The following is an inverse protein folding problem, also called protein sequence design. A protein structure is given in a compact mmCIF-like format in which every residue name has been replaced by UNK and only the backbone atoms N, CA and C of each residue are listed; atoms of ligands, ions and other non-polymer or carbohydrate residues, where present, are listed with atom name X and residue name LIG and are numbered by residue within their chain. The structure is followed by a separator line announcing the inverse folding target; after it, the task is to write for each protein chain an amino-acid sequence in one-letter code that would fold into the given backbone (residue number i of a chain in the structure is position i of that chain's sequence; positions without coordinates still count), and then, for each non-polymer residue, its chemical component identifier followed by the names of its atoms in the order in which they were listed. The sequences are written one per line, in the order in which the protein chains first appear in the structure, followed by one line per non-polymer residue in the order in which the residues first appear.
data_IF_601837266965
#
_entry.id   IF_601837266965
#
_cell.length_a   1.000
_cell.length_b   1.000
_cell.length_c   1.000
_cell.angle_alpha   90.00
_cell.angle_beta   90.00
_cell.angle_gamma   90.00
#
_symmetry.space_group_name_H-M   'P 1'
#
loop_
_entity.id
_entity.type
_entity.pdbx_description
1 polymer ?
#
# COMPACT_ATOMS: atom_id res chain seq x y z
N UNK A 1 -10.81 10.35 8.84
CA UNK A 1 -11.41 9.45 7.65
C UNK A 1 -10.53 7.82 8.53
N UNK A 2 -11.62 6.61 8.14
CA UNK A 2 -11.55 5.39 8.55
C UNK A 2 -10.48 4.60 7.24
N UNK A 3 -9.37 4.29 7.66
CA UNK A 3 -8.79 3.43 6.84
C UNK A 3 -10.10 2.20 5.66
N UNK A 4 -9.36 1.62 4.90
CA UNK A 4 -10.45 0.49 4.45
C UNK A 4 -10.01 -0.64 5.19
N UNK A 5 -11.28 -1.12 5.34
CA UNK A 5 -11.20 -2.38 6.50
C UNK A 5 -11.04 -3.61 6.04
N UNK A 6 -10.78 -4.59 6.51
CA UNK A 6 -9.80 -6.03 6.04
C UNK A 6 -10.81 -6.52 4.84
N UNK A 7 -12.24 -6.88 4.68
CA UNK A 7 -13.34 -7.14 3.92
C UNK A 7 -13.67 -6.06 2.45
N UNK A 8 -13.15 -4.76 2.57
CA UNK A 8 -12.76 -4.27 1.08
C UNK A 8 -11.79 -4.56 0.93
N UNK A 9 -10.59 -4.71 1.70
CA UNK A 9 -9.20 -5.09 0.94
C UNK A 9 -9.67 -6.51 0.42
N UNK A 10 -9.71 -7.25 0.83
CA UNK A 10 -10.25 -8.61 0.39
C UNK A 10 -11.06 -8.71 -0.92
N UNK A 11 -11.80 -7.91 -1.30
CA UNK A 11 -12.34 -7.64 -2.21
C UNK A 11 -11.88 -6.80 -3.24
N UNK A 12 -11.34 -6.30 -2.96
CA UNK A 12 -9.80 -5.30 -4.15
C UNK A 12 -8.86 -6.62 -4.47
N UNK A 13 -8.64 -7.31 -3.39
CA UNK A 13 -7.49 -8.17 -4.14
C UNK A 13 -8.29 -9.44 -4.71
N UNK A 14 -9.10 -10.23 -4.55
CA UNK A 14 -10.47 -10.58 -5.07
C UNK A 14 -10.39 -10.16 -6.55
N UNK A 15 -10.29 -8.74 -6.66
CA UNK A 15 -10.29 -8.52 -8.48
C UNK A 15 -11.12 -7.14 -8.25
N UNK A 16 -11.99 -6.80 -7.35
CA UNK A 16 -13.19 -5.64 -7.43
C UNK A 16 -12.37 -3.94 -7.52
N UNK A 17 -11.77 -4.13 -8.99
CA UNK A 17 -11.77 -2.59 -9.84
C UNK A 17 -12.29 -1.42 -9.66
N UNK A 18 -13.31 -1.30 -9.23
CA UNK A 18 -13.98 -0.68 -9.05
C UNK A 18 -14.10 -0.09 -7.42
N UNK A 19 -13.34 -1.14 -6.15
CA UNK A 19 -13.34 -0.64 -5.38
C UNK A 19 -11.61 -0.13 -4.76
N UNK A 20 -10.82 -1.10 -5.90
CA UNK A 20 -9.83 -0.79 -6.17
C UNK A 20 -9.53 0.87 -6.58
N UNK A 21 -9.87 1.66 -7.21
CA UNK A 21 -10.21 3.16 -7.54
C UNK A 21 -10.88 3.72 -6.65
N UNK A 22 -11.63 3.66 -6.33
CA UNK A 22 -12.09 4.37 -4.98
C UNK A 22 -11.72 4.47 -3.61
N UNK A 23 -11.32 3.55 -3.25
CA UNK A 23 -10.24 3.08 -1.93
C UNK A 23 -8.50 3.76 -2.23
N UNK A 24 -8.43 4.29 -3.54
CA UNK A 24 -6.77 4.27 -3.76
C UNK A 24 -7.20 6.06 -4.47
N UNK A 25 -8.12 6.19 -4.38
CA UNK A 25 -8.38 7.46 -4.21
C UNK A 25 -9.03 8.29 -2.99
N UNK A 26 -9.42 7.91 -2.25
CA UNK A 26 -9.85 7.71 -0.85
C UNK A 26 -8.67 7.76 0.49
N UNK A 27 -7.55 7.08 -0.46
CA UNK A 27 -6.56 6.97 0.37
C UNK A 27 -5.15 8.04 0.15
N UNK A 28 -5.48 8.48 -1.18
CA UNK A 28 -4.90 9.60 -1.79
C UNK A 28 -5.39 11.14 -0.98
N UNK A 29 -6.41 11.26 -1.06
CA UNK A 29 -7.12 12.63 0.07
C UNK A 29 -6.85 12.53 1.30
N UNK A 30 -6.55 11.52 1.87
CA UNK A 30 -6.12 11.07 3.42
C UNK A 30 -5.07 11.64 4.04
N UNK A 31 -3.98 10.88 2.78
CA UNK A 31 -2.69 11.37 3.01
C UNK A 31 -2.56 12.79 2.71
N UNK A 32 -3.55 13.38 1.94
CA UNK A 32 -3.27 14.76 1.39
C UNK A 32 -3.83 15.76 2.84
N UNK A 33 -4.53 14.95 3.87
CA UNK A 33 -5.23 16.12 4.33
C UNK A 33 -4.25 15.41 5.44
N UNK A 34 -3.07 14.63 5.76
CA UNK A 34 -2.43 14.45 6.72
C UNK A 34 -1.37 15.60 6.56
N UNK A 35 -0.79 15.77 5.17
CA UNK A 35 0.02 16.59 4.75
C UNK A 35 0.01 17.93 5.56
N UNK A 36 -1.29 18.33 5.73
CA UNK A 36 -1.85 19.87 6.25
C UNK A 36 -1.66 19.95 7.31
N UNK A 37 -1.18 18.40 8.23
CA UNK A 37 -1.09 18.14 9.89
C UNK A 37 0.01 17.95 10.43
N UNK A 38 0.97 17.75 9.06
CA UNK A 38 2.54 17.78 9.28
C UNK A 38 2.71 16.37 9.22
N UNK A 39 1.91 15.15 9.53
CA UNK A 39 1.52 13.58 9.33
C UNK A 39 1.90 12.69 8.32
N UNK A 40 2.26 13.95 7.11
CA UNK A 40 2.19 13.10 5.89
C UNK A 40 2.95 12.02 5.63
N UNK A 41 2.59 11.02 4.49
CA UNK A 41 3.61 9.69 4.12
C UNK A 41 5.01 10.36 3.70
N UNK A 42 5.98 9.50 4.69
CA UNK A 42 7.56 9.51 4.09
C UNK A 42 7.87 8.90 3.44
N UNK A 43 8.59 9.02 1.75
CA UNK A 43 8.37 8.47 0.59
C UNK A 43 9.70 7.75 0.50
N UNK A 44 10.81 7.78 1.21
CA UNK A 44 11.53 6.85 0.81
C UNK A 44 11.85 5.52 0.96
N UNK A 45 11.36 5.08 2.33
CA UNK A 45 11.35 3.52 2.17
C UNK A 45 10.13 3.24 1.85
N UNK A 46 8.98 3.91 1.59
CA UNK A 46 8.12 3.09 1.12
C UNK A 46 8.13 3.15 -0.82
N UNK A 47 8.75 3.91 -1.25
CA UNK A 47 9.56 3.59 -2.40
C UNK A 47 10.53 2.29 -2.77
N UNK A 48 11.32 1.93 -1.81
CA UNK A 48 12.47 1.07 -1.77
C UNK A 48 10.86 -0.31 -1.61
N UNK A 49 10.29 0.19 -0.84
CA UNK A 49 9.16 -1.90 -0.53
C UNK A 49 8.46 -1.94 -2.04
N UNK A 50 7.79 -0.72 -2.96
CA UNK A 50 7.18 -0.53 -4.23
C UNK A 50 8.07 -0.85 -4.99
N UNK A 51 9.75 -0.79 -4.78
CA UNK A 51 10.77 -1.00 -5.69
C UNK A 51 11.10 -2.84 -5.36
N UNK A 52 10.99 -2.84 -4.84
CA UNK A 52 10.81 -4.63 -3.90
C UNK A 52 9.59 -5.26 -4.83
N UNK A 53 8.61 -5.02 -4.56
CA UNK A 53 7.25 -5.66 -5.48
C UNK A 53 7.35 -5.50 -7.23
N UNK A 54 7.92 -4.53 -7.80
CA UNK A 54 8.12 -4.28 -9.10
C UNK A 54 9.18 -5.78 -9.56
N UNK A 55 9.96 -5.81 -8.30
CA UNK A 55 11.12 -6.39 -9.14
C UNK A 55 10.25 -8.27 -9.05
N UNK A 56 9.74 -8.34 -7.55
CA UNK A 56 9.14 -9.61 -8.04
C UNK A 56 8.00 -10.03 -9.51
N UNK A 57 7.27 -8.55 -8.88
CA UNK A 57 6.65 -8.94 -10.81
C UNK A 57 6.84 -9.44 -11.99
N UNK A 58 8.47 -8.25 -11.90
CA UNK A 58 9.55 -8.65 -13.03
C UNK A 58 9.78 -10.20 -13.28
N UNK A 59 10.29 -10.76 -11.96
CA UNK A 59 10.80 -12.34 -11.79
C UNK A 59 10.25 -12.88 -11.69
N UNK A 60 9.05 -13.23 -11.42
CA UNK A 60 8.32 -14.15 -10.54
C UNK A 60 7.68 -13.58 -9.50
N UNK A 61 6.46 -14.03 -9.44
CA UNK A 61 5.58 -14.22 -8.05
C UNK A 61 6.20 -14.94 -6.91
N UNK A 62 6.60 -14.73 -5.75
CA UNK A 62 7.19 -15.63 -4.89
C UNK A 62 6.00 -14.95 -3.68
N UNK A 63 5.76 -15.62 -3.20
CA UNK A 63 5.05 -15.73 -1.83
C UNK A 63 5.49 -15.17 -0.92
N UNK A 64 6.73 -16.19 -0.55
CA UNK A 64 7.58 -15.57 0.93
C UNK A 64 8.29 -14.51 0.54
N UNK A 65 8.85 -14.04 -0.76
CA UNK A 65 9.16 -12.85 -1.35
C UNK A 65 8.29 -11.37 -0.54
N UNK A 66 6.92 -11.83 -0.88
CA UNK A 66 6.04 -11.03 -0.54
C UNK A 66 5.53 -11.20 0.58
N UNK A 67 5.75 -11.64 1.41
CA UNK A 67 5.61 -12.07 3.18
C UNK A 67 6.78 -11.27 4.09
N UNK A 68 7.93 -11.49 3.32
CA UNK A 68 9.00 -10.68 3.62
C UNK A 68 9.00 -9.63 3.67
N UNK A 69 8.02 -8.29 2.88
CA UNK A 69 7.79 -7.29 3.03
C UNK A 69 7.09 -6.62 3.88
N UNK A 70 6.28 -7.54 4.90
CA UNK A 70 5.74 -7.20 6.18
C UNK A 70 6.62 -6.12 7.30
N UNK A 71 7.74 -7.06 7.68
CA UNK A 71 8.82 -6.62 8.55
C UNK A 71 9.89 -5.22 8.11
N UNK A 72 9.83 -5.25 6.16
CA UNK A 72 10.13 -4.28 5.86
C UNK A 72 8.88 -2.67 6.36
N UNK A 73 8.22 -2.92 6.44
CA UNK A 73 6.89 -2.19 6.60
C UNK A 73 6.50 -1.76 7.99
N UNK A 74 7.06 -2.88 9.04
CA UNK A 74 6.75 -2.40 10.09
C UNK A 74 7.95 -1.44 10.44
N UNK A 75 9.32 -2.01 10.26
CA UNK A 75 10.34 -1.08 10.61
C UNK A 75 10.25 0.36 9.73
N UNK A 76 9.68 0.73 8.64
CA UNK A 76 9.69 1.88 7.42
C UNK A 76 7.96 2.83 9.04
N UNK A 77 7.17 1.92 9.76
CA UNK A 77 6.22 3.09 10.06
C UNK A 77 6.48 2.91 11.95
N UNK A 78 7.90 2.45 12.15
CA UNK A 78 8.16 2.72 13.52
C UNK A 78 9.53 3.42 13.51
N UNK A 79 10.11 3.41 12.95
CA UNK A 79 11.57 4.01 12.77
C UNK A 79 11.27 5.51 13.18
N UNK A 80 12.54 6.19 13.78
CA UNK A 80 12.76 7.59 14.10
C UNK A 80 12.24 8.67 13.06
N UNK A 81 11.53 9.35 13.54
CA UNK A 81 10.56 10.08 12.02
C UNK A 81 9.94 9.69 11.43
N UNK A 82 9.66 8.48 11.58
CA UNK A 82 7.83 8.07 10.81
C UNK A 82 6.55 8.51 11.38
N UNK A 83 6.02 8.77 10.56
CA UNK A 83 4.17 9.33 10.01
C UNK A 83 3.18 8.88 10.08
N UNK A 84 2.38 9.15 10.78
CA UNK A 84 1.04 8.83 10.56
C UNK A 84 0.50 7.97 9.26
N UNK A 85 0.71 9.00 8.35
CA UNK A 85 0.70 8.34 7.08
C UNK A 85 1.22 6.90 6.39
N UNK A 86 2.70 6.77 7.09
CA UNK A 86 3.34 5.45 6.67
C UNK A 86 2.94 4.48 7.53
N UNK A 87 2.44 4.60 8.81
CA UNK A 87 1.79 3.90 9.81
C UNK A 87 0.76 3.21 8.88
N UNK A 88 -0.49 4.12 8.60
CA UNK A 88 -1.76 3.90 7.66
C UNK A 88 -1.28 3.21 6.46
N UNK A 89 -0.83 3.49 5.69
CA UNK A 89 -0.38 3.04 4.26
C UNK A 89 0.52 0.98 4.81
N UNK A 90 1.21 1.26 5.63
CA UNK A 90 1.74 -0.25 6.06
C UNK A 90 0.05 -0.80 6.26
N UNK A 91 -0.22 -0.53 7.58
CA UNK A 91 -1.54 -0.86 8.11
C UNK A 91 -2.42 -1.63 6.57
N UNK A 92 -2.72 -0.95 5.56
CA UNK A 92 -3.27 -1.03 3.95
C UNK A 92 -2.92 -2.11 3.66
N UNK A 93 -1.54 -1.84 3.69
CA UNK A 93 -0.41 -2.84 2.66
C UNK A 93 -0.43 -3.84 3.46
N UNK A 94 0.12 -4.21 4.38
CA UNK A 94 0.17 -5.60 5.46
C UNK A 94 -1.09 -6.71 5.13
N UNK A 95 -2.13 -6.02 5.60
CA UNK A 95 -3.60 -6.59 4.76
C UNK A 95 -3.87 -7.46 3.89
N UNK A 96 -3.67 -5.87 2.62
CA UNK A 96 -3.80 -6.56 1.59
C UNK A 96 -2.44 -7.69 1.09
N UNK A 97 -1.56 -7.32 1.55
CA UNK A 97 -0.39 -9.20 1.77
C UNK A 97 -1.41 -10.27 1.55
N UNK A 98 -1.75 -10.26 3.13
CA UNK A 98 -2.02 -11.35 3.91
C UNK A 98 -3.25 -11.62 3.10
N UNK A 99 -4.18 -11.09 2.39
CA UNK A 99 -5.14 -11.39 1.11
C UNK A 99 -4.71 -12.04 0.27
N UNK A 100 -2.96 -11.80 -0.28
CA UNK A 100 -2.67 -12.60 -1.53
C UNK A 100 -2.42 -14.29 -1.43
N UNK A 101 -2.13 -14.28 -0.38
CA UNK A 101 -2.20 -16.11 0.00
C UNK A 101 -0.89 -16.05 -1.18
N UNK A 102 -1.39 -17.52 -2.06
CA UNK A 102 0.00 -18.48 -3.03
C UNK A 102 -0.69 -18.07 -3.99
N UNK A 103 -1.58 -16.98 -4.80
CA UNK A 103 -2.11 -16.61 -5.93
C UNK A 103 -1.97 -15.91 -6.71
N UNK A 104 -1.35 -15.85 -8.16
CA UNK A 104 -0.78 -14.91 -8.38
C UNK A 104 -1.59 -13.84 -9.22
N UNK A 105 -2.70 -14.24 -9.92
CA UNK A 105 -3.64 -13.24 -9.82
C UNK A 105 -3.74 -11.90 -8.86
N UNK A 106 -4.34 -12.27 -7.55
CA UNK A 106 -4.42 -11.76 -6.09
C UNK A 106 -3.07 -10.55 -6.23
N UNK A 107 -1.99 -11.50 -6.27
CA UNK A 107 -0.72 -10.65 -6.15
C UNK A 107 -0.55 -9.64 -7.38
N UNK A 108 -1.23 -9.53 -8.70
CA UNK A 108 -1.46 -8.75 -9.66
C UNK A 108 -2.24 -7.41 -9.28
N UNK A 109 -3.23 -7.93 -8.46
CA UNK A 109 -4.20 -6.95 -7.94
C UNK A 109 -4.30 -6.02 -6.71
N UNK A 110 -2.89 -7.17 -6.31
CA UNK A 110 -1.74 -5.82 -4.92
C UNK A 110 -1.03 -5.12 -5.71
N UNK A 111 -0.68 -5.58 -6.77
CA UNK A 111 0.71 -4.52 -7.32
C UNK A 111 -0.51 -3.18 -7.60
N UNK A 112 -1.72 -3.65 -8.54
CA UNK A 112 -2.53 -2.38 -9.41
C UNK A 112 -2.69 -1.59 -8.07
N UNK A 113 -3.43 -2.27 -6.83
CA UNK A 113 -3.94 -1.42 -5.57
C UNK A 113 -2.84 -0.37 -5.16
N UNK A 114 -1.48 -1.38 -4.99
CA UNK A 114 -0.25 -0.26 -4.43
C UNK A 114 -0.33 0.87 -5.44
N UNK A 115 -0.26 0.60 -6.62
CA UNK A 115 0.39 1.56 -7.78
C UNK A 115 -0.86 2.77 -7.58
N UNK A 116 -1.74 2.11 -7.42
CA UNK A 116 -2.92 3.33 -7.53
C UNK A 116 -3.32 4.14 -5.91
N UNK A 117 -2.71 3.41 -5.23
CA UNK A 117 -2.78 4.51 -3.86
C UNK A 117 -1.48 5.59 -4.30
N UNK A 118 -0.56 5.02 -4.65
CA UNK A 118 0.90 5.82 -4.62
C UNK A 118 0.63 7.01 -6.02
N UNK A 119 -0.46 6.91 -7.04
CA UNK A 119 -0.81 7.47 -8.11
C UNK A 119 -1.86 8.75 -7.23
N UNK A 120 -2.75 8.14 -6.43
CA UNK A 120 -3.84 9.37 -6.51
C UNK A 120 -3.00 9.79 -5.14
N UNK A 121 -1.77 9.52 -4.36
CA UNK A 121 -0.99 9.90 -3.61
C UNK A 121 -0.53 11.39 -3.99
N UNK A 122 0.19 11.33 -5.44
CA UNK A 122 1.11 12.06 -6.03
C UNK A 122 0.20 13.10 -6.61
N UNK A 123 -1.10 12.84 -7.21
CA UNK A 123 -2.01 13.45 -7.80
C UNK A 123 -2.65 14.47 -6.74
N UNK A 124 -2.90 14.16 -5.63
CA UNK A 124 -2.99 15.07 -4.41
C UNK A 124 -1.95 16.06 -3.73
N UNK A 125 -0.65 16.00 -4.84
CA UNK A 125 0.42 17.34 -3.92
C UNK A 125 1.25 16.41 -3.04
N UNK A 126 1.35 14.80 -3.23
CA UNK A 126 2.11 14.16 -2.08
C UNK A 126 3.86 14.04 -2.86
N UNK A 127 4.79 13.93 -2.36
CA UNK A 127 6.28 14.09 -2.55
C UNK A 127 6.14 12.17 -2.33
#
# INVERSE_FOLDING_TARGET
MALPNAQTIKEIIKGDTKKLVQEAERMGEHFRNLKAKRKELTTSQIRNVFGSVKKMEMKGFDANELRLLKPKLAYAAYRPGAKDGTRDLRTVLSTAIDCVEEDKEKFENFCNFFEAILAYHRAAGGK
#
